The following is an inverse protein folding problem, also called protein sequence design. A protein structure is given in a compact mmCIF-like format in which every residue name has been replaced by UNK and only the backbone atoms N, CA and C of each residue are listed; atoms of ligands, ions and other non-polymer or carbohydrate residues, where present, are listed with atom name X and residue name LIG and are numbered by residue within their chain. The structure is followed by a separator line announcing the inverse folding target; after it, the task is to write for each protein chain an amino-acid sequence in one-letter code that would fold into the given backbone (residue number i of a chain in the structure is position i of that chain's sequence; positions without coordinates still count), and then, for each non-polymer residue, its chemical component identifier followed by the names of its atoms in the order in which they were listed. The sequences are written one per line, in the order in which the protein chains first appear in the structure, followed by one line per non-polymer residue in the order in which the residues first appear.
data_IF_178733950235
#
_entry.id   IF_178733950235
#
_cell.length_a   1.000
_cell.length_b   1.000
_cell.length_c   1.000
_cell.angle_alpha   90.00
_cell.angle_beta   90.00
_cell.angle_gamma   90.00
#
_symmetry.space_group_name_H-M   'P 1'
#
loop_
_entity.id
_entity.type
_entity.pdbx_description
1 polymer ?
#
# COMPACT_ATOMS: atom_id res chain seq x y z
N UNK A 1 41.76 11.07 -26.10
CA UNK A 1 40.68 11.81 -25.34
C UNK A 1 40.87 12.06 -23.91
N UNK A 2 40.51 13.18 -23.28
CA UNK A 2 40.56 13.37 -22.06
C UNK A 2 40.27 12.11 -20.60
N UNK A 3 38.89 11.46 -21.46
CA UNK A 3 38.55 10.24 -20.83
C UNK A 3 39.87 9.09 -20.89
N UNK A 4 40.38 8.38 -22.07
CA UNK A 4 41.04 8.04 -21.81
C UNK A 4 42.23 7.81 -21.62
N UNK A 5 42.80 9.01 -21.28
CA UNK A 5 44.11 9.34 -20.34
C UNK A 5 43.56 9.21 -18.80
N UNK A 6 42.36 9.23 -18.34
CA UNK A 6 42.17 9.23 -16.85
C UNK A 6 41.57 7.75 -16.86
N UNK A 7 41.03 6.64 -17.98
CA UNK A 7 41.03 5.31 -17.86
C UNK A 7 42.39 4.42 -17.57
N UNK A 8 43.91 4.88 -18.41
CA UNK A 8 44.72 4.55 -18.79
C UNK A 8 45.72 5.24 -17.58
N UNK A 9 45.61 6.06 -16.71
CA UNK A 9 45.88 6.03 -15.33
C UNK A 9 45.51 5.74 -14.17
N UNK A 10 44.26 4.98 -14.34
CA UNK A 10 43.24 4.33 -13.17
C UNK A 10 43.04 6.13 -12.11
N UNK A 11 42.65 7.13 -13.06
CA UNK A 11 42.49 8.14 -12.64
C UNK A 11 40.91 8.19 -12.48
N UNK A 12 40.21 9.08 -11.74
CA UNK A 12 38.54 9.26 -11.57
C UNK A 12 38.53 9.92 -13.21
N UNK A 13 37.42 9.66 -14.19
CA UNK A 13 37.13 9.55 -15.17
C UNK A 13 36.18 10.89 -15.16
N UNK A 14 35.49 11.48 -14.14
CA UNK A 14 35.04 12.80 -14.11
C UNK A 14 33.26 12.68 -14.52
N UNK A 15 33.03 11.24 -14.89
CA UNK A 15 32.35 11.38 -15.25
C UNK A 15 30.80 11.30 -13.94
N UNK A 16 29.93 12.17 -14.88
CA UNK A 16 28.34 12.22 -13.73
C UNK A 16 27.25 11.35 -14.63
N UNK A 17 26.72 10.80 -14.07
CA UNK A 17 25.66 10.49 -14.52
C UNK A 17 23.91 10.74 -13.88
N UNK A 18 23.00 11.32 -14.55
CA UNK A 18 21.96 12.07 -14.72
C UNK A 18 20.70 10.72 -14.75
N UNK A 19 20.01 10.37 -14.16
CA UNK A 19 18.52 9.60 -14.62
C UNK A 19 17.88 10.14 -14.53
N UNK A 20 16.75 10.34 -15.22
CA UNK A 20 15.54 11.22 -14.69
C UNK A 20 14.15 9.72 -15.13
N UNK A 21 13.69 9.25 -13.64
CA UNK A 21 12.88 8.59 -13.24
C UNK A 21 11.38 8.51 -13.94
N UNK A 22 10.56 7.60 -14.14
CA UNK A 22 9.13 7.75 -14.81
C UNK A 22 8.30 9.36 -14.05
N UNK A 23 8.56 9.45 -12.90
CA UNK A 23 7.77 10.48 -12.46
C UNK A 23 8.23 12.03 -12.39
N UNK A 24 9.79 12.25 -13.08
CA UNK A 24 10.18 13.23 -13.69
C UNK A 24 11.32 13.59 -12.61
N UNK A 25 11.66 12.89 -11.58
CA UNK A 25 12.77 13.26 -10.43
C UNK A 25 13.76 13.02 -11.38
N UNK A 26 15.39 13.36 -10.84
CA UNK A 26 16.35 13.56 -11.82
C UNK A 26 17.23 13.29 -10.36
N UNK A 27 17.98 11.95 -11.32
CA UNK A 27 19.11 11.34 -9.67
C UNK A 27 20.12 11.37 -10.64
N UNK A 28 21.34 11.86 -9.91
CA UNK A 28 22.64 12.43 -10.80
C UNK A 28 23.63 11.54 -9.35
N UNK A 29 24.55 10.90 -9.97
CA UNK A 29 25.64 9.86 -9.42
C UNK A 29 26.80 10.22 -10.18
N UNK A 30 28.23 10.00 -9.27
CA UNK A 30 29.12 10.72 -9.77
C UNK A 30 29.99 9.42 -8.80
N UNK A 31 31.41 9.88 -8.89
CA UNK A 31 32.53 8.79 -8.50
C UNK A 31 32.34 8.83 -6.66
N UNK A 32 31.97 10.02 -6.49
CA UNK A 32 31.42 10.18 -4.68
C UNK A 32 30.16 9.97 -4.39
N UNK A 33 29.36 10.10 -4.91
CA UNK A 33 27.80 10.33 -4.68
C UNK A 33 27.25 9.01 -5.58
N UNK A 34 26.33 8.03 -4.61
CA UNK A 34 25.29 7.26 -4.88
C UNK A 34 24.00 7.34 -4.48
N UNK A 35 23.16 7.76 -5.78
CA UNK A 35 21.77 7.91 -5.72
C UNK A 35 20.86 6.70 -5.51
N UNK A 36 20.42 6.78 -4.50
CA UNK A 36 19.16 5.95 -4.08
C UNK A 36 17.88 6.18 -4.71
N UNK A 37 17.63 5.25 -5.51
CA UNK A 37 16.41 5.34 -6.11
C UNK A 37 15.05 5.35 -5.52
N UNK A 38 14.02 6.10 -5.68
CA UNK A 38 12.79 5.40 -4.74
C UNK A 38 12.41 4.07 -4.88
N UNK A 39 11.89 3.06 -4.57
CA UNK A 39 11.62 1.68 -5.05
C UNK A 39 9.78 2.14 -5.62
N UNK A 40 9.38 1.35 -6.45
CA UNK A 40 8.40 1.00 -7.35
C UNK A 40 7.03 0.53 -6.13
N UNK A 41 6.00 0.85 -6.64
CA UNK A 41 4.80 0.11 -5.62
C UNK A 41 5.07 -1.11 -5.86
N UNK A 42 5.39 -1.81 -6.73
CA UNK A 42 5.38 -3.61 -6.82
C UNK A 42 6.47 -4.26 -6.25
N UNK A 43 7.81 -2.92 -5.55
CA UNK A 43 8.75 -3.23 -5.12
C UNK A 43 8.43 -3.18 -3.50
N UNK A 44 7.43 -2.35 -3.52
CA UNK A 44 7.22 -2.06 -1.98
C UNK A 44 5.83 -3.16 -1.44
N UNK A 45 5.13 -3.38 -2.44
CA UNK A 45 3.91 -4.34 -2.64
C UNK A 45 4.41 -5.87 -2.05
N UNK A 46 5.72 -6.13 -2.91
CA UNK A 46 6.70 -7.75 -2.73
C UNK A 46 6.91 -7.80 -0.82
N UNK A 47 7.30 -6.63 -0.44
CA UNK A 47 7.91 -6.24 0.34
C UNK A 47 6.89 -6.97 1.60
N UNK A 48 5.51 -5.61 1.94
CA UNK A 48 3.89 -5.94 2.57
C UNK A 48 4.50 -7.79 1.95
N UNK A 49 4.22 -8.55 1.16
CA UNK A 49 4.11 -9.98 1.04
C UNK A 49 4.31 -10.57 1.10
N UNK A 50 6.03 -10.41 1.52
CA UNK A 50 6.73 -11.76 2.12
C UNK A 50 6.63 -10.70 3.82
N UNK A 51 6.45 -9.92 4.23
CA UNK A 51 6.21 -9.08 5.83
C UNK A 51 5.35 -10.52 6.46
N UNK A 52 6.26 -11.29 7.20
CA UNK A 52 4.62 -11.84 8.38
C UNK A 52 5.62 -12.08 9.71
N UNK A 53 4.93 -11.99 10.65
CA UNK A 53 4.86 -11.73 11.98
C UNK A 53 5.87 -12.72 12.80
N UNK A 54 7.50 -12.09 12.75
CA UNK A 54 8.82 -12.53 13.48
C UNK A 54 8.42 -12.22 14.78
N UNK A 55 8.03 -12.62 15.48
CA UNK A 55 7.56 -12.68 17.45
C UNK A 55 7.74 -11.16 17.76
N UNK A 56 7.85 -10.23 17.61
CA UNK A 56 7.47 -8.77 17.71
C UNK A 56 6.12 -8.74 18.35
N UNK A 57 5.31 -7.35 18.93
CA UNK A 57 4.30 -7.05 19.33
C UNK A 57 3.72 -7.00 17.84
N UNK A 58 2.25 -7.36 18.18
CA UNK A 58 1.05 -7.09 17.36
C UNK A 58 1.09 -5.83 16.60
N UNK A 59 1.24 -4.53 17.36
CA UNK A 59 1.02 -3.01 16.96
C UNK A 59 2.34 -3.04 16.64
N UNK A 60 3.79 -3.25 16.36
CA UNK A 60 4.85 -2.96 15.80
C UNK A 60 4.97 -3.91 14.40
N UNK A 61 4.64 -5.19 14.72
CA UNK A 61 4.31 -6.04 13.23
C UNK A 61 3.03 -4.96 12.40
N UNK A 62 1.76 -4.40 12.84
CA UNK A 62 1.59 -3.21 11.88
C UNK A 62 2.26 -2.59 11.53
N UNK A 63 2.95 -1.59 12.26
CA UNK A 63 3.36 -0.77 12.30
C UNK A 63 4.71 -0.76 11.12
N UNK A 64 5.19 -1.96 11.29
CA UNK A 64 6.52 -2.48 10.20
C UNK A 64 5.85 -2.87 8.89
N UNK A 65 4.73 -3.21 8.94
CA UNK A 65 3.67 -3.47 7.23
C UNK A 65 3.86 -1.98 7.01
N UNK A 66 2.85 -1.51 7.52
CA UNK A 66 3.30 0.06 7.11
C UNK A 66 4.18 0.93 6.47
N UNK A 67 5.13 0.53 7.24
CA UNK A 67 6.62 1.12 6.88
C UNK A 67 7.09 0.64 5.66
N UNK A 68 6.60 -1.30 5.38
CA UNK A 68 7.58 -1.58 4.33
C UNK A 68 6.67 -0.75 2.88
N UNK A 69 4.99 -0.42 3.26
CA UNK A 69 4.71 -0.19 2.07
C UNK A 69 5.12 1.28 1.74
N UNK A 70 6.09 2.22 2.55
CA UNK A 70 6.51 3.54 2.72
C UNK A 70 5.46 4.58 3.41
N UNK A 71 4.34 4.10 4.44
CA UNK A 71 3.19 4.78 4.54
C UNK A 71 3.42 4.96 6.21
N UNK A 72 3.00 5.36 7.40
CA UNK A 72 2.87 5.64 7.98
C UNK A 72 0.86 5.45 8.72
N UNK A 73 1.25 5.32 10.26
CA UNK A 73 0.31 4.85 10.99
C UNK A 73 -0.55 6.23 11.80
N UNK A 74 -1.41 7.27 11.61
CA UNK A 74 -1.75 8.03 12.28
C UNK A 74 -2.48 7.56 13.32
N UNK A 75 -2.62 7.53 14.45
CA UNK A 75 -3.14 7.00 15.85
C UNK A 75 -4.73 7.76 16.12
N UNK A 76 -4.38 8.81 15.64
CA UNK A 76 -5.88 9.83 16.09
C UNK A 76 -6.77 9.66 14.54
N UNK A 77 -7.44 8.97 15.05
CA UNK A 77 -8.63 8.18 13.96
C UNK A 77 -9.43 10.01 13.70
N UNK A 78 -9.70 10.85 14.33
CA UNK A 78 -10.54 11.96 14.45
C UNK A 78 -9.64 12.75 13.35
N UNK A 79 -8.21 12.73 12.77
CA UNK A 79 -7.33 13.24 11.75
C UNK A 79 -8.31 12.79 10.32
N UNK A 80 -8.70 11.81 9.77
CA UNK A 80 -9.12 10.80 8.75
C UNK A 80 -10.39 11.88 8.22
N UNK A 81 -11.44 12.29 9.32
CA UNK A 81 -12.49 13.51 8.99
C UNK A 81 -12.23 14.86 8.48
N UNK A 82 -10.56 15.14 9.06
CA UNK A 82 -10.23 16.41 8.38
C UNK A 82 -9.91 16.10 6.58
N UNK A 83 -9.05 14.92 6.92
CA UNK A 83 -8.23 14.66 5.78
C UNK A 83 -9.19 14.12 4.45
N UNK A 84 -10.28 13.71 4.74
CA UNK A 84 -10.93 13.05 3.85
C UNK A 84 -12.55 13.45 4.17
N UNK A 85 -13.13 14.65 3.90
CA UNK A 85 -14.75 15.13 4.88
C UNK A 85 -15.49 14.41 3.84
N UNK A 86 -15.97 14.07 2.56
CA UNK A 86 -17.07 13.52 1.57
C UNK A 86 -16.96 11.87 1.62
N UNK A 87 -15.53 11.49 2.04
CA UNK A 87 -15.39 10.10 2.15
C UNK A 87 -16.19 9.10 3.27
N UNK A 88 -16.13 10.06 4.55
CA UNK A 88 -16.37 9.53 5.58
C UNK A 88 -18.04 9.22 6.05
N UNK A 89 -18.69 8.46 5.74
CA UNK A 89 -19.86 7.64 6.00
C UNK A 89 -19.34 6.48 7.38
N UNK A 90 -17.97 6.53 7.23
CA UNK A 90 -17.20 5.84 8.14
C UNK A 90 -17.86 5.95 9.64
N UNK A 91 -18.40 4.88 10.30
CA UNK A 91 -18.67 4.99 11.72
C UNK A 91 -17.65 4.73 12.55
N UNK A 92 -17.39 5.56 13.65
CA UNK A 92 -15.87 5.69 14.17
C UNK A 92 -16.12 4.25 15.27
N UNK A 93 -17.61 3.67 15.67
CA UNK A 93 -17.94 2.61 16.79
C UNK A 93 -17.42 1.05 15.65
N UNK A 94 -17.32 1.13 14.22
CA UNK A 94 -17.28 0.01 13.48
C UNK A 94 -16.22 0.07 12.50
N UNK A 95 -15.00 1.22 12.48
CA UNK A 95 -14.20 1.04 11.29
C UNK A 95 -13.00 0.89 12.61
N UNK A 96 -12.04 0.05 12.43
CA UNK A 96 -10.76 -0.55 12.77
C UNK A 96 -9.25 0.41 11.99
N UNK A 97 -9.38 1.01 10.75
CA UNK A 97 -8.66 1.76 10.57
C UNK A 97 -9.22 1.83 8.84
N UNK A 98 -8.08 3.27 8.89
CA UNK A 98 -8.55 3.92 7.06
C UNK A 98 -8.02 4.22 6.37
N UNK A 99 -7.60 4.01 5.01
CA UNK A 99 -6.78 4.47 4.17
C UNK A 99 -7.81 6.02 3.42
N UNK A 100 -7.10 6.73 2.79
CA UNK A 100 -7.66 8.31 2.71
C UNK A 100 -6.85 8.66 1.41
N UNK A 101 -7.18 8.48 0.04
CA UNK A 101 -6.41 8.93 -1.30
C UNK A 101 -6.29 10.49 -0.95
N UNK A 102 -6.29 11.17 -0.52
CA UNK A 102 -5.85 12.71 0.02
C UNK A 102 -4.52 12.49 0.57
N UNK A 103 -4.61 11.69 1.47
CA UNK A 103 -2.98 11.47 2.59
C UNK A 103 -2.70 10.36 1.79
N UNK A 104 -1.95 9.94 0.95
CA UNK A 104 -1.72 8.76 0.21
C UNK A 104 -1.06 7.69 1.08
N UNK A 105 -0.06 8.02 1.87
CA UNK A 105 1.02 7.79 2.63
C UNK A 105 0.64 7.50 4.19
N UNK A 106 -0.58 7.70 4.68
CA UNK A 106 -1.30 7.87 5.89
C UNK A 106 -2.32 6.61 6.08
N UNK A 107 -1.98 5.63 7.41
CA UNK A 107 -3.40 5.43 7.74
C UNK A 107 -3.55 5.70 8.86
N UNK A 108 -5.19 5.97 9.01
CA UNK A 108 -5.84 6.77 10.35
C UNK A 108 -6.24 5.26 11.02
N UNK A 109 -5.71 5.13 12.16
CA UNK A 109 -6.00 3.84 13.06
C UNK A 109 -6.51 4.02 14.18
N UNK A 110 -7.90 3.17 14.21
CA UNK A 110 -8.73 3.80 15.56
C UNK A 110 -8.31 3.38 16.71
N UNK A 111 -7.71 3.85 17.93
CA UNK A 111 -7.44 3.19 18.96
C UNK A 111 -8.80 2.77 19.81
N UNK A 112 -9.79 3.52 20.06
CA UNK A 112 -10.58 2.94 20.19
C UNK A 112 -11.64 1.80 20.25
N UNK A 113 -10.99 1.22 18.86
CA UNK A 113 -11.52 -0.65 18.44
C UNK A 113 -10.25 -1.19 19.04
N UNK A 114 -10.93 -2.76 19.90
CA UNK A 114 -10.45 -3.32 19.86
C UNK A 114 -9.18 -4.21 19.00
N UNK A 115 -8.10 -5.29 19.58
CA UNK A 115 -7.85 -6.33 18.97
C UNK A 115 -6.72 -5.40 18.17
N UNK A 116 -5.95 -4.58 18.53
CA UNK A 116 -4.92 -3.80 18.21
C UNK A 116 -3.34 -4.81 18.49
N UNK A 117 -3.76 -6.20 19.36
CA UNK A 117 -2.72 -6.61 20.72
C UNK A 117 -2.74 -8.24 20.14
N UNK A 118 -3.72 -8.13 18.79
CA UNK A 118 -3.28 -9.61 17.85
C UNK A 118 -3.02 -9.34 16.44
N UNK A 119 -3.13 -10.78 15.83
CA UNK A 119 -3.04 -10.91 14.68
C UNK A 119 -3.88 -10.32 13.32
N UNK A 120 -5.72 -9.85 14.28
CA UNK A 120 -5.95 -8.99 13.65
C UNK A 120 -5.62 -7.34 13.29
N UNK A 121 -4.75 -6.60 13.84
CA UNK A 121 -3.87 -5.80 13.51
C UNK A 121 -3.26 -5.35 12.53
N UNK A 122 -2.43 -6.64 11.89
CA UNK A 122 -1.58 -6.85 11.28
C UNK A 122 -2.84 -7.29 9.80
N UNK A 123 -3.52 -8.13 10.17
CA UNK A 123 -4.32 -8.16 8.59
C UNK A 123 -5.32 -6.91 8.32
N UNK A 124 -5.77 -5.88 9.63
CA UNK A 124 -6.36 -5.09 9.12
C UNK A 124 -5.31 -4.07 8.64
N UNK A 125 -4.01 -3.55 8.36
CA UNK A 125 -3.37 -2.35 8.18
C UNK A 125 -2.97 -3.17 6.62
N UNK A 126 -2.76 -4.12 6.71
CA UNK A 126 -2.76 -4.84 5.25
C UNK A 126 -4.31 -4.70 4.55
N UNK A 127 -5.07 -5.01 4.80
CA UNK A 127 -6.37 -4.51 4.01
C UNK A 127 -6.37 -2.76 3.62
N UNK A 128 -5.97 -1.75 5.02
CA UNK A 128 -5.79 -0.36 4.79
C UNK A 128 -4.21 -0.08 3.40
N UNK A 129 -3.24 -1.26 3.24
CA UNK A 129 -2.65 -1.08 2.24
C UNK A 129 -3.42 -1.50 1.33
N UNK A 130 -4.12 -2.54 1.19
CA UNK A 130 -4.43 -3.07 -0.49
C UNK A 130 -5.74 -1.78 -0.63
N UNK A 131 -6.26 -0.37 -0.53
CA UNK A 131 -6.81 0.45 -0.69
C UNK A 131 -5.77 1.20 -0.96
N UNK A 132 -4.27 1.23 -0.91
CA UNK A 132 -3.55 1.76 -1.24
C UNK A 132 -3.29 1.73 -2.45
N UNK A 133 -2.99 0.08 -2.97
CA UNK A 133 -2.35 -0.72 -3.29
C UNK A 133 -3.21 -0.33 -4.68
N UNK A 134 -4.80 -0.38 -4.92
CA UNK A 134 -5.40 -0.25 -5.81
C UNK A 134 -5.36 1.18 -6.36
N UNK A 135 -5.70 2.02 -5.23
CA UNK A 135 -5.67 3.88 -5.62
C UNK A 135 -3.99 3.98 -6.54
N UNK A 136 -2.89 3.12 -5.97
CA UNK A 136 -1.89 3.65 -6.80
C UNK A 136 -1.74 2.90 -8.67
N UNK A 137 -2.43 1.72 -8.42
CA UNK A 137 -2.62 1.24 -9.73
C UNK A 137 -3.59 1.64 -10.50
N UNK A 138 -5.22 2.22 -10.02
CA UNK A 138 -6.08 2.62 -10.95
C UNK A 138 -6.49 4.04 -10.49
N UNK A 139 -5.57 4.89 -9.87
CA UNK A 139 -5.79 6.43 -9.51
C UNK A 139 -7.30 6.29 -8.70
N UNK A 140 -7.22 5.84 -8.23
CA UNK A 140 -8.80 5.58 -7.18
C UNK A 140 -8.59 4.42 -6.52
N UNK A 141 -9.29 4.81 -5.12
CA UNK A 141 -9.84 3.22 -4.48
C UNK A 141 -10.58 2.25 -4.77
N UNK A 142 -11.56 3.22 -5.46
CA UNK A 142 -12.88 1.99 -6.26
C UNK A 142 -13.37 2.04 -7.50
N UNK A 143 -12.42 1.77 -8.35
CA UNK A 143 -12.14 1.56 -9.77
C UNK A 143 -13.86 0.65 -10.34
N UNK A 144 -13.87 1.14 -11.56
CA UNK A 144 -14.81 0.73 -12.20
C UNK A 144 -15.45 -0.55 -12.03
N UNK A 145 -14.51 -1.42 -11.92
CA UNK A 145 -14.91 -3.02 -12.00
C UNK A 145 -14.85 -3.53 -10.88
N UNK A 146 -14.94 -2.38 -9.55
CA UNK A 146 -15.44 -3.20 -8.20
C UNK A 146 -16.81 -3.44 -7.67
N UNK A 147 -18.07 -2.62 -8.78
CA UNK A 147 -19.34 -2.74 -8.81
C UNK A 147 -19.39 -3.97 -9.37
N UNK A 148 -19.61 -5.29 -9.03
CA UNK A 148 -20.01 -6.32 -9.68
C UNK A 148 -21.63 -6.63 -9.50
N UNK A 149 -22.57 -6.94 -10.24
CA UNK A 149 -23.97 -6.96 -10.69
C UNK A 149 -24.44 -5.65 -10.21
N UNK A 150 -24.19 -4.55 -10.38
CA UNK A 150 -24.64 -3.32 -9.64
C UNK A 150 -24.66 -2.97 -7.90
N UNK A 151 -23.78 -3.79 -7.63
CA UNK A 151 -23.32 -3.25 -5.91
C UNK A 151 -21.73 -3.31 -6.21
N UNK A 152 -21.69 -1.89 -5.08
CA UNK A 152 -20.10 -1.52 -4.85
C UNK A 152 -19.42 -2.73 -3.97
N UNK A 153 -18.94 -3.31 -4.46
CA UNK A 153 -17.88 -4.23 -3.54
C UNK A 153 -16.45 -3.52 -3.26
N UNK A 154 -16.23 -2.56 -3.28
CA UNK A 154 -15.13 -2.10 -3.31
C UNK A 154 -14.13 -2.90 -1.96
N UNK A 155 -14.75 -2.86 -0.71
CA UNK A 155 -14.37 -3.88 0.26
C UNK A 155 -14.21 -5.05 0.32
N UNK A 156 -14.79 -5.74 -0.38
CA UNK A 156 -14.66 -7.08 -0.49
C UNK A 156 -13.59 -7.52 -1.55
N UNK A 157 -13.59 -6.53 -2.19
CA UNK A 157 -12.41 -6.71 -3.39
C UNK A 157 -10.97 -6.10 -2.62
N UNK A 158 -11.40 -5.20 -1.81
CA UNK A 158 -9.82 -5.16 -1.15
C UNK A 158 -9.69 -6.02 0.37
N UNK A 159 -10.11 -6.67 0.30
CA UNK A 159 -10.47 -7.68 1.22
C UNK A 159 -9.25 -9.15 0.55
N UNK A 160 -9.90 -9.27 -0.48
CA UNK A 160 -9.37 -10.30 -1.48
C UNK A 160 -7.91 -9.56 -1.96
N UNK A 161 -7.97 -8.16 -2.65
CA UNK A 161 -6.12 -8.26 -2.61
C UNK A 161 -5.26 -7.54 -1.64
N UNK A 162 -5.68 -7.65 0.04
CA UNK A 162 -4.92 -8.00 0.72
C UNK A 162 -4.62 -9.39 1.22
N UNK A 163 -5.41 -10.55 1.30
CA UNK A 163 -5.11 -12.00 1.09
C UNK A 163 -4.28 -12.23 -0.16
N UNK A 164 -4.51 -11.89 -1.50
CA UNK A 164 -3.63 -12.57 -2.77
C UNK A 164 -2.78 -11.62 -2.59
N UNK A 165 -2.48 -10.71 -2.22
CA UNK A 165 -0.77 -9.77 -2.82
C UNK A 165 -0.15 -9.19 -2.00
N UNK A 166 -1.22 -9.03 -0.52
CA UNK A 166 0.09 -9.15 0.48
C UNK A 166 0.12 -9.57 2.18
N UNK A 167 -0.48 -10.79 1.50
CA UNK A 167 -0.13 -11.69 2.31
C UNK A 167 -0.77 -11.62 3.83
N UNK A 168 -2.36 -11.15 3.55
CA UNK A 168 -2.96 -10.79 5.22
C UNK A 168 -3.59 -12.02 5.36
N UNK A 169 -3.74 -12.41 7.07
CA UNK A 169 -4.07 -13.72 7.11
C UNK A 169 -5.86 -13.37 6.79
N UNK A 170 -6.08 -14.29 5.89
CA UNK A 170 -7.46 -14.90 5.49
C UNK A 170 -8.49 -14.94 6.27
N UNK A 171 -8.43 -15.60 7.71
CA UNK A 171 -8.98 -15.82 8.78
C UNK A 171 -9.36 -15.26 9.51
N UNK A 172 -8.48 -13.80 9.57
CA UNK A 172 -8.56 -12.62 10.34
C UNK A 172 -9.17 -11.74 9.83
N UNK A 173 -9.53 -11.82 8.47
CA UNK A 173 -10.40 -10.69 7.68
C UNK A 173 -11.36 -11.51 7.70
N UNK A 174 -11.74 -12.62 7.31
CA UNK A 174 -12.99 -13.21 7.45
C UNK A 174 -13.81 -13.11 8.39
N UNK A 175 -13.09 -13.02 9.56
CA UNK A 175 -14.15 -12.30 10.97
C UNK A 175 -14.71 -11.26 11.29
N UNK A 176 -14.19 -10.59 9.76
CA UNK A 176 -14.59 -8.67 9.62
C UNK A 176 -16.58 -8.55 10.20
N UNK A 177 -16.66 -8.32 10.57
CA UNK A 177 -18.89 -7.84 10.59
C UNK A 177 -18.91 -7.00 9.26
N UNK A 178 -20.02 -7.29 8.65
CA UNK A 178 -20.49 -6.77 7.81
C UNK A 178 -20.78 -7.26 6.23
N UNK A 179 -21.64 -7.52 5.28
CA UNK A 179 -22.15 -8.02 4.04
C UNK A 179 -20.63 -7.22 3.64
N UNK A 180 -20.55 -6.40 2.90
CA UNK A 180 -19.77 -5.65 2.59
C UNK A 180 -18.12 -6.08 1.97
N UNK A 181 -17.73 -6.37 3.27
CA UNK A 181 -16.62 -6.93 3.62
C UNK A 181 -16.24 -8.69 2.92
N UNK A 182 -17.42 -9.37 2.52
CA UNK A 182 -17.68 -10.54 2.49
C UNK A 182 -16.84 -11.07 1.15
N UNK A 183 -15.72 -11.52 0.91
CA UNK A 183 -15.40 -11.78 -0.25
C UNK A 183 -15.07 -13.27 -0.77
N UNK A 184 -15.26 -13.44 -2.20
CA UNK A 184 -15.06 -14.86 -3.01
C UNK A 184 -14.31 -14.93 -4.29
N UNK A 185 -14.52 -15.90 -5.06
CA UNK A 185 -13.80 -15.80 -6.34
C UNK A 185 -13.98 -14.85 -7.47
N UNK A 186 -15.39 -14.31 -6.83
CA UNK A 186 -15.87 -12.96 -8.11
C UNK A 186 -15.08 -11.70 -7.18
N UNK A 187 -14.51 -11.89 -6.24
CA UNK A 187 -13.84 -10.04 -6.02
C UNK A 187 -12.68 -10.83 -5.73
N UNK A 188 -12.11 -12.29 -5.79
CA UNK A 188 -10.67 -12.77 -5.84
C UNK A 188 -10.09 -12.45 -7.74
N UNK A 189 -11.23 -12.30 -8.30
CA UNK A 189 -10.78 -12.09 -9.36
C UNK A 189 -10.78 -10.88 -10.34
N UNK A 190 -11.45 -10.19 -9.70
CA UNK A 190 -11.34 -8.54 -9.58
C UNK A 190 -10.43 -8.06 -9.02
N UNK A 191 -9.90 -8.58 -8.04
CA UNK A 191 -8.35 -8.07 -7.22
C UNK A 191 -7.59 -8.63 -8.43
N UNK A 192 -7.56 -9.83 -8.80
CA UNK A 192 -6.15 -10.32 -9.39
C UNK A 192 -6.05 -9.12 -11.22
N UNK A 193 -7.64 -8.43 -11.57
CA UNK A 193 -7.89 -7.74 -12.71
C UNK A 193 -7.11 -6.27 -12.73
N UNK A 194 -7.57 -5.83 -10.80
CA UNK A 194 -6.64 -4.64 -10.32
C UNK A 194 -5.04 -4.72 -10.41
N UNK A 195 -4.56 -5.86 -9.94
CA UNK A 195 -3.21 -6.24 -9.82
C UNK A 195 -2.58 -6.18 -11.21
N UNK A 196 -3.21 -6.96 -11.92
CA UNK A 196 -2.46 -6.64 -13.87
C UNK A 196 -2.89 -5.33 -14.60
N UNK A 197 -3.26 -4.31 -13.59
CA UNK A 197 -3.32 -2.69 -14.16
C UNK A 197 -4.81 -2.68 -14.78
N UNK A 198 -5.75 -3.31 -14.40
CA UNK A 198 -6.97 -3.54 -15.61
C UNK A 198 -8.11 -2.88 -14.16
N UNK A 199 -8.64 -1.58 -14.65
CA UNK A 199 -9.24 -0.81 -13.37
C UNK A 199 -11.01 -0.11 -14.06
N UNK A 200 -11.38 -1.23 -14.92
CA UNK A 200 -12.39 -0.63 -15.63
C UNK A 200 -13.34 -2.16 -16.06
N UNK A 201 -14.50 -2.05 -16.12
CA UNK A 201 -15.51 -3.16 -16.50
C UNK A 201 -14.78 -3.56 -17.67
N UNK A 202 -14.86 -4.91 -17.83
CA UNK A 202 -14.37 -5.39 -18.79
C UNK A 202 -15.86 -5.81 -19.95
#
# INVERSE_FOLDING_TARGET
MQVERHFNNHEALGVTITLTGENGETYTTDEANTATLKKTWPELEAQVAAYQYNGNDWLQAAKQAASLAEMQIDWNFDDLYKACPSGTNLTKNRTQAAYCPTTPNLLYANTSMPNWDNAYALATVKHEIAHHAIHMRCGVISPQNVVINGVDRTEAVTQSYAVMFLGADENELRRTMGDEYKFDETTNRVAQQIHDGQCKAS
#
